data_IF_011300030906
#
_entry.id   IF_011300030906
#
_cell.length_a   1.000
_cell.length_b   1.000
_cell.length_c   1.000
_cell.angle_alpha   90.00
_cell.angle_beta   90.00
_cell.angle_gamma   90.00
#
_symmetry.space_group_name_H-M   'P 1'
#
loop_
_entity.id
_entity.type
_entity.pdbx_description
1 polymer ?
#
# COMPACT_ATOMS: atom_id res chain seq x y z
N UNK A 1 -50.86 -29.32 5.90
CA UNK A 1 -50.19 -28.91 7.14
C UNK A 1 -48.89 -28.88 6.72
N UNK A 2 -47.40 -28.13 6.99
CA UNK A 2 -47.48 -26.90 7.24
C UNK A 2 -45.78 -26.30 6.47
N UNK A 3 -45.80 -25.93 5.28
CA UNK A 3 -44.88 -25.08 5.19
C UNK A 3 -44.15 -24.02 6.13
N UNK A 4 -42.95 -24.29 6.37
CA UNK A 4 -42.12 -22.94 7.57
C UNK A 4 -41.36 -22.77 6.48
N UNK A 5 -41.20 -22.05 5.52
CA UNK A 5 -40.26 -21.22 5.52
C UNK A 5 -39.87 -20.05 6.43
N UNK A 6 -38.61 -19.72 6.45
CA UNK A 6 -38.10 -18.78 7.80
C UNK A 6 -37.57 -17.69 6.82
N UNK A 7 -37.67 -16.24 6.68
CA UNK A 7 -37.51 -15.08 6.21
C UNK A 7 -36.41 -14.39 6.89
N UNK A 8 -35.57 -14.49 6.13
CA UNK A 8 -33.89 -13.29 6.99
C UNK A 8 -34.32 -12.35 6.65
N UNK A 9 -34.69 -10.95 7.36
CA UNK A 9 -35.11 -9.97 7.93
C UNK A 9 -33.40 -9.26 7.60
N UNK A 10 -33.05 -8.21 7.19
CA UNK A 10 -31.90 -7.33 7.26
C UNK A 10 -32.09 -6.46 7.64
N UNK A 11 -31.48 -6.32 8.67
CA UNK A 11 -30.17 -4.90 9.39
C UNK A 11 -29.73 -5.47 10.68
N UNK A 12 -28.63 -6.06 10.91
CA UNK A 12 -27.37 -5.59 12.06
C UNK A 12 -26.96 -4.54 12.08
N UNK A 13 -26.49 -3.46 12.67
CA UNK A 13 -25.00 -3.40 12.74
C UNK A 13 -24.60 -3.87 13.96
N UNK A 14 -22.98 -3.53 13.24
CA UNK A 14 -21.69 -4.74 13.64
C UNK A 14 -21.59 -4.00 15.06
N UNK A 15 -22.33 -3.14 15.67
CA UNK A 15 -21.76 -2.77 17.22
C UNK A 15 -23.20 -3.41 18.18
N UNK A 16 -23.43 -4.24 18.67
CA UNK A 16 -25.09 -4.68 19.10
C UNK A 16 -24.75 -3.29 20.49
N UNK A 17 -25.81 -2.14 20.38
CA UNK A 17 -26.25 -1.40 21.26
C UNK A 17 -26.38 -2.34 22.92
N UNK A 18 -25.32 -1.41 23.75
CA UNK A 18 -25.50 -1.82 25.19
C UNK A 18 -26.33 -0.41 25.52
N UNK A 19 -27.44 -1.43 26.31
CA UNK A 19 -28.16 -0.41 27.15
C UNK A 19 -27.25 -0.01 28.18
N UNK A 20 -27.09 0.87 28.19
CA UNK A 20 -27.01 1.91 29.50
C UNK A 20 -25.86 3.35 29.10
N UNK A 21 -26.43 4.11 29.22
CA UNK A 21 -25.91 5.62 29.13
C UNK A 21 -25.83 5.80 30.23
N UNK A 22 -24.02 5.61 30.81
CA UNK A 22 -23.34 6.16 31.26
C UNK A 22 -22.49 7.72 30.91
N UNK A 23 -23.52 8.21 31.03
CA UNK A 23 -22.83 9.82 30.92
C UNK A 23 -21.36 10.59 31.94
N UNK A 24 -20.25 9.63 31.81
CA UNK A 24 -19.54 10.18 32.72
C UNK A 24 -18.46 11.36 32.02
N UNK A 25 -19.33 12.37 32.95
CA UNK A 25 -18.52 13.86 32.69
C UNK A 25 -17.38 13.62 33.25
N UNK A 26 -16.15 13.78 31.36
CA UNK A 26 -14.89 14.35 31.68
C UNK A 26 -13.68 13.63 31.20
N UNK A 27 -14.60 12.98 29.85
CA UNK A 27 -13.57 11.99 29.42
C UNK A 27 -13.39 12.93 28.29
N UNK A 28 -11.99 12.76 27.43
CA UNK A 28 -11.33 13.62 26.19
C UNK A 28 -12.21 12.48 25.09
N UNK A 29 -11.61 12.94 23.96
CA UNK A 29 -12.70 12.27 22.98
C UNK A 29 -11.32 11.68 22.28
N UNK A 30 -11.87 10.53 21.66
CA UNK A 30 -10.67 9.49 21.27
C UNK A 30 -10.05 10.23 20.07
N UNK A 31 -9.81 11.32 19.31
CA UNK A 31 -9.60 11.89 18.25
C UNK A 31 -9.89 13.22 18.99
N UNK A 32 -8.61 13.98 18.77
CA UNK A 32 -9.05 15.07 19.02
C UNK A 32 -8.89 16.07 17.80
N UNK A 33 -9.85 17.29 17.07
CA UNK A 33 -9.48 17.68 15.31
C UNK A 33 -8.18 18.35 15.67
N UNK A 34 -7.54 18.44 14.71
CA UNK A 34 -6.38 19.93 14.51
C UNK A 34 -7.43 20.54 13.59
N UNK A 35 -6.70 21.62 13.88
CA UNK A 35 -7.38 22.91 13.75
C UNK A 35 -7.93 23.61 12.15
N UNK A 36 -7.09 22.89 11.33
CA UNK A 36 -6.61 23.40 10.02
C UNK A 36 -8.16 23.04 8.88
N UNK A 37 -9.42 22.39 9.03
CA UNK A 37 -10.37 23.19 8.38
C UNK A 37 -11.15 22.69 9.17
N UNK A 38 -12.11 24.04 9.65
CA UNK A 38 -13.20 24.12 9.96
C UNK A 38 -14.19 23.12 8.80
N UNK A 39 -14.61 22.02 9.07
CA UNK A 39 -16.43 21.13 8.63
C UNK A 39 -16.90 22.73 8.13
N UNK A 40 -17.33 22.88 7.22
CA UNK A 40 -18.57 23.90 6.47
C UNK A 40 -19.78 22.51 6.82
N UNK A 41 -20.80 22.80 8.00
CA UNK A 41 -21.41 22.98 8.27
C UNK A 41 -22.67 22.17 7.73
N UNK A 42 -23.07 21.08 8.83
CA UNK A 42 -24.53 20.21 9.14
C UNK A 42 -24.70 19.54 8.23
N UNK A 43 -24.05 18.15 7.66
CA UNK A 43 -24.35 16.93 7.30
C UNK A 43 -23.49 15.78 7.98
N UNK A 44 -22.24 16.13 8.07
CA UNK A 44 -21.47 14.89 8.29
C UNK A 44 -20.98 14.98 8.98
N UNK A 45 -21.03 15.91 10.33
CA UNK A 45 -20.58 16.22 11.51
C UNK A 45 -21.55 14.62 12.78
N UNK A 46 -22.40 14.34 12.71
CA UNK A 46 -22.94 13.41 13.26
C UNK A 46 -22.52 11.99 13.11
N UNK A 47 -21.89 11.40 11.74
CA UNK A 47 -21.81 10.15 11.36
C UNK A 47 -20.08 10.04 11.67
N UNK A 48 -19.31 11.18 11.69
CA UNK A 48 -18.14 11.11 12.28
C UNK A 48 -17.72 11.08 13.73
N UNK A 49 -18.84 12.25 14.39
CA UNK A 49 -19.05 11.75 15.68
C UNK A 49 -19.20 10.27 16.36
N UNK A 50 -20.35 10.04 15.25
CA UNK A 50 -20.55 8.18 15.99
C UNK A 50 -19.23 7.23 15.87
N UNK A 51 -19.42 7.60 14.46
CA UNK A 51 -17.79 6.83 13.93
C UNK A 51 -16.42 6.42 15.04
N UNK A 52 -16.62 7.93 15.47
CA UNK A 52 -15.26 8.26 16.63
C UNK A 52 -15.52 7.70 17.81
N UNK A 53 -16.53 7.52 17.85
CA UNK A 53 -17.54 7.13 19.38
C UNK A 53 -16.91 5.65 19.14
N UNK A 54 -17.61 4.64 18.19
CA UNK A 54 -17.75 3.11 17.74
C UNK A 54 -15.93 3.31 18.07
N UNK A 55 -15.04 3.43 17.24
CA UNK A 55 -13.20 3.31 17.41
C UNK A 55 -13.09 3.62 18.87
N UNK A 56 -13.79 4.38 19.88
CA UNK A 56 -13.35 4.33 21.12
C UNK A 56 -13.80 2.90 21.93
N UNK A 57 -15.14 2.66 21.79
CA UNK A 57 -15.43 1.54 22.37
C UNK A 57 -14.70 0.08 21.41
N UNK A 58 -14.22 0.47 20.42
CA UNK A 58 -13.50 -0.80 19.62
C UNK A 58 -12.02 -1.07 20.69
N UNK A 59 -11.62 -0.18 20.42
CA UNK A 59 -10.25 0.18 21.23
C UNK A 59 -9.94 -0.41 22.67
N UNK A 60 -11.15 0.14 23.23
CA UNK A 60 -11.49 0.25 24.89
C UNK A 60 -11.82 -1.61 24.67
N UNK A 61 -12.37 -2.35 24.13
CA UNK A 61 -13.10 -4.04 24.25
C UNK A 61 -11.58 -4.69 23.97
N UNK A 62 -10.87 -4.05 23.00
CA UNK A 62 -9.87 -4.61 22.49
C UNK A 62 -8.38 -4.99 23.36
N UNK A 63 -8.50 -3.53 24.44
CA UNK A 63 -7.79 -3.12 25.73
C UNK A 63 -7.51 -4.09 26.82
N UNK A 64 -9.23 -4.29 26.61
CA UNK A 64 -9.54 -5.39 27.49
C UNK A 64 -9.83 -6.78 27.70
N UNK A 65 -9.27 -6.91 26.37
CA UNK A 65 -9.32 -8.29 26.19
C UNK A 65 -8.54 -9.25 26.12
N UNK A 66 -8.41 -10.68 26.76
CA UNK A 66 -7.65 -11.37 27.84
C UNK A 66 -6.72 -12.03 26.01
N UNK A 67 -7.10 -12.02 24.98
CA UNK A 67 -6.19 -12.34 23.50
C UNK A 67 -5.86 -11.19 22.84
N UNK A 68 -5.39 -10.28 23.60
CA UNK A 68 -5.00 -8.80 23.01
C UNK A 68 -3.68 -9.08 21.79
N UNK A 69 -2.92 -9.87 22.91
CA UNK A 69 -1.57 -10.55 22.90
C UNK A 69 -1.66 -11.28 21.20
N UNK A 70 -2.28 -12.03 21.05
CA UNK A 70 -2.37 -12.48 19.88
C UNK A 70 -3.21 -11.89 19.14
N UNK A 71 -3.90 -10.64 18.75
CA UNK A 71 -4.06 -9.56 17.43
C UNK A 71 -2.96 -8.99 17.50
N UNK A 72 -2.10 -8.63 18.35
CA UNK A 72 -0.69 -7.92 18.14
C UNK A 72 -0.23 -8.75 17.51
N UNK A 73 0.20 -9.84 17.83
CA UNK A 73 0.91 -10.81 17.00
C UNK A 73 0.74 -11.10 15.39
N UNK A 74 -0.58 -11.08 15.30
CA UNK A 74 -1.50 -11.31 13.98
C UNK A 74 -1.27 -10.08 12.98
N UNK A 75 -1.47 -8.84 13.76
CA UNK A 75 -1.39 -7.80 12.96
C UNK A 75 -0.08 -7.31 12.62
N UNK A 76 0.57 -7.32 13.81
CA UNK A 76 2.06 -6.39 13.84
C UNK A 76 3.52 -7.40 14.01
N UNK A 77 2.57 -8.92 14.13
CA UNK A 77 3.89 -9.58 13.84
C UNK A 77 4.75 -9.88 14.97
N UNK A 78 5.51 -10.79 15.35
CA UNK A 78 6.35 -11.14 16.37
C UNK A 78 7.69 -10.33 16.72
N UNK A 79 7.61 -10.19 18.03
CA UNK A 79 9.12 -9.23 18.49
C UNK A 79 8.54 -7.97 18.75
N UNK A 80 7.37 -7.50 18.57
CA UNK A 80 7.03 -6.29 19.36
C UNK A 80 7.50 -5.59 20.39
N UNK A 81 7.53 -4.18 20.63
CA UNK A 81 7.69 -3.61 22.25
C UNK A 81 6.77 -3.81 23.14
N UNK A 82 5.77 -4.90 23.42
CA UNK A 82 5.27 -5.08 24.54
C UNK A 82 5.19 -4.32 25.60
N UNK A 83 5.67 -3.16 26.15
CA UNK A 83 5.72 -2.51 26.99
C UNK A 83 5.21 -0.99 26.18
N UNK A 84 5.56 -0.62 25.13
CA UNK A 84 5.38 0.32 24.21
C UNK A 84 3.28 0.19 23.87
N UNK A 85 3.07 -1.15 23.67
CA UNK A 85 1.75 -1.80 23.60
C UNK A 85 1.16 -1.52 24.72
N UNK A 86 1.57 -1.79 26.00
CA UNK A 86 1.00 -1.87 27.47
C UNK A 86 0.54 -0.40 27.62
N UNK A 87 1.27 0.32 27.30
CA UNK A 87 1.53 1.70 27.49
C UNK A 87 0.12 2.23 27.02
N UNK A 88 0.45 1.96 25.85
CA UNK A 88 -1.32 2.18 24.78
C UNK A 88 -2.25 1.88 25.26
N UNK A 89 -2.34 0.22 25.38
CA UNK A 89 -3.08 -0.49 26.18
C UNK A 89 -3.96 -0.14 27.65
N UNK A 90 -3.50 0.47 28.59
CA UNK A 90 -3.84 1.27 29.71
C UNK A 90 -4.66 1.88 29.66
N UNK A 91 -4.18 2.96 28.94
CA UNK A 91 -5.20 4.18 28.41
C UNK A 91 -6.58 3.48 28.08
N UNK A 92 -6.73 2.65 27.02
CA UNK A 92 -7.78 2.76 26.05
C UNK A 92 -8.66 1.81 27.05
N UNK A 93 -8.08 0.77 28.10
CA UNK A 93 -9.22 -0.09 29.10
C UNK A 93 -9.55 1.11 29.94
N UNK A 94 -9.14 2.34 29.95
CA UNK A 94 -10.28 3.19 31.19
C UNK A 94 -10.71 4.50 30.24
N UNK A 95 -10.90 4.14 29.01
CA UNK A 95 -11.20 5.16 28.16
C UNK A 95 -10.45 6.27 27.77
N UNK A 96 -9.25 6.00 28.09
CA UNK A 96 -8.00 7.13 28.21
C UNK A 96 -7.59 6.59 26.79
N UNK A 97 -7.43 8.40 26.04
CA UNK A 97 -7.29 8.11 24.17
C UNK A 97 -6.01 9.70 24.38
N UNK A 98 -5.65 9.54 25.52
CA UNK A 98 -4.29 10.75 25.15
C UNK A 98 -3.47 9.91 24.22
N UNK A 99 -3.24 9.20 24.27
CA UNK A 99 -2.51 8.44 23.91
C UNK A 99 -2.26 8.15 22.26
N UNK A 100 -3.37 8.65 21.50
CA UNK A 100 -3.68 8.48 20.24
C UNK A 100 -3.56 9.90 19.08
N UNK A 101 -3.46 9.09 18.04
CA UNK A 101 -3.19 10.41 17.14
C UNK A 101 -4.12 11.25 16.63
N UNK A 102 -3.34 12.22 16.26
CA UNK A 102 -4.40 13.19 15.70
C UNK A 102 -5.34 13.14 14.80
N UNK A 103 -6.41 13.91 14.54
CA UNK A 103 -7.45 13.81 13.72
C UNK A 103 -7.45 14.84 12.64
N UNK A 104 -6.73 14.81 11.41
CA UNK A 104 -7.31 15.93 10.47
C UNK A 104 -8.10 15.21 9.21
N UNK A 105 -8.92 16.39 8.61
CA UNK A 105 -10.12 16.66 7.45
C UNK A 105 -8.99 16.90 6.38
N UNK A 106 -9.55 15.93 5.14
CA UNK A 106 -8.61 16.61 3.96
C UNK A 106 -9.31 16.25 3.02
N UNK A 107 -9.13 17.02 1.54
CA UNK A 107 -9.67 16.51 0.47
C UNK A 107 -9.53 15.09 0.45
N UNK A 108 -10.12 14.18 -0.37
CA UNK A 108 -9.26 12.75 -0.91
C UNK A 108 -8.14 13.03 -2.03
N UNK A 109 -8.11 14.32 -2.92
CA UNK A 109 -7.14 14.79 -3.76
C UNK A 109 -5.84 15.29 -2.85
N UNK A 110 -5.55 15.41 -1.68
CA UNK A 110 -4.80 16.22 -0.95
C UNK A 110 -4.07 14.94 0.06
N UNK A 111 -4.63 14.06 -0.23
CA UNK A 111 -4.04 12.60 0.07
C UNK A 111 -4.21 11.66 -0.52
N UNK A 112 -4.07 12.04 -1.84
CA UNK A 112 -3.53 11.04 -3.27
C UNK A 112 -4.95 10.14 -3.27
N UNK A 113 -6.28 10.68 -2.88
CA UNK A 113 -7.81 10.10 -2.88
C UNK A 113 -7.58 8.39 -2.59
N UNK A 114 -6.56 8.99 -0.94
CA UNK A 114 -7.52 7.96 0.14
C UNK A 114 -8.63 8.61 0.36
N UNK A 115 -9.11 7.18 1.58
CA UNK A 115 -10.01 7.12 2.38
C UNK A 115 -9.57 7.71 4.08
N UNK A 116 -8.24 7.32 4.23
CA UNK A 116 -7.47 7.44 5.23
C UNK A 116 -6.26 7.48 4.97
N UNK A 117 -5.41 8.44 6.26
CA UNK A 117 -4.34 8.12 5.92
C UNK A 117 -3.29 8.59 7.27
N UNK A 118 -2.29 7.21 7.99
CA UNK A 118 -1.47 7.89 9.20
C UNK A 118 -0.48 8.00 8.61
N UNK A 119 -0.14 9.42 9.13
CA UNK A 119 1.33 10.13 9.14
C UNK A 119 2.56 10.24 10.31
N UNK A 120 3.26 9.57 10.16
CA UNK A 120 3.72 9.29 11.32
C UNK A 120 4.63 10.53 11.39
N UNK A 121 4.90 11.66 10.71
CA UNK A 121 6.30 12.82 10.66
C UNK A 121 5.15 13.52 12.09
N UNK A 122 4.27 13.74 11.87
CA UNK A 122 3.14 14.49 13.05
C UNK A 122 2.36 13.80 13.90
N UNK A 123 2.20 12.59 13.70
CA UNK A 123 1.16 11.25 13.99
C UNK A 123 -0.21 11.68 13.96
N UNK A 124 -0.57 12.07 12.88
CA UNK A 124 -1.83 12.87 12.54
C UNK A 124 -2.06 11.84 11.75
N UNK A 125 -3.43 11.13 11.93
CA UNK A 125 -4.54 10.74 10.95
C UNK A 125 -5.07 11.44 10.25
N UNK A 126 -5.14 11.10 8.85
CA UNK A 126 -5.86 12.61 7.85
C UNK A 126 -6.73 11.45 7.16
N UNK A 127 -8.47 12.00 7.27
CA UNK A 127 -9.70 11.31 6.94
C UNK A 127 -10.13 12.28 5.54
N UNK A 128 -10.26 11.46 4.66
CA UNK A 128 -10.85 11.85 3.18
C UNK A 128 -12.36 12.76 3.45
N UNK A 129 -12.36 14.02 3.09
CA UNK A 129 -13.88 14.34 3.14
C UNK A 129 -14.93 13.61 2.04
N UNK A 130 -13.86 13.06 1.33
CA UNK A 130 -14.91 12.55 0.49
C UNK A 130 -15.31 10.98 0.62
N UNK A 131 -14.86 10.32 1.59
CA UNK A 131 -14.87 9.26 2.62
C UNK A 131 -16.62 9.57 3.34
N UNK A 132 -16.15 10.72 4.08
CA UNK A 132 -17.29 11.39 4.79
C UNK A 132 -18.60 11.38 4.16
N UNK A 133 -18.27 12.34 3.09
CA UNK A 133 -19.72 12.68 2.16
C UNK A 133 -20.45 11.25 1.78
N UNK A 134 -19.94 10.40 1.17
CA UNK A 134 -20.22 8.67 0.70
C UNK A 134 -20.99 8.02 1.61
N UNK A 135 -20.27 8.22 2.56
CA UNK A 135 -20.45 7.17 3.91
C UNK A 135 -21.45 8.06 5.36
N UNK A 136 -22.02 9.15 4.61
CA UNK A 136 -23.07 10.46 5.65
C UNK A 136 -23.84 9.23 6.78
N UNK A 137 -24.30 8.16 6.10
CA UNK A 137 -25.49 7.13 6.64
C UNK A 137 -24.61 5.78 7.18
N UNK A 138 -23.51 5.93 7.22
CA UNK A 138 -22.87 4.42 7.22
C UNK A 138 -21.19 4.70 8.08
N UNK A 139 -21.74 4.88 9.74
CA UNK A 139 -20.65 5.19 10.32
C UNK A 139 -19.67 4.35 10.51
N UNK A 140 -19.90 2.90 10.58
CA UNK A 140 -19.32 1.92 10.64
C UNK A 140 -17.93 1.80 9.23
N UNK A 141 -18.27 2.05 8.31
CA UNK A 141 -17.68 2.03 7.03
C UNK A 141 -16.51 3.37 7.47
N UNK A 142 -17.05 4.15 8.51
CA UNK A 142 -15.95 5.52 8.68
C UNK A 142 -15.19 4.95 9.95
N UNK A 143 -15.77 3.87 10.81
CA UNK A 143 -15.08 3.51 11.89
C UNK A 143 -13.92 2.24 11.42
N UNK A 144 -14.00 1.68 10.17
CA UNK A 144 -13.72 0.99 9.75
C UNK A 144 -12.17 1.47 9.40
N UNK A 145 -11.99 2.20 8.67
CA UNK A 145 -10.63 3.27 8.18
C UNK A 145 -10.17 4.20 9.42
N UNK A 146 -11.09 4.75 10.45
CA UNK A 146 -10.56 5.01 11.24
C UNK A 146 -9.40 3.97 11.97
N UNK A 147 -9.79 2.90 12.42
CA UNK A 147 -9.55 1.52 13.53
C UNK A 147 -8.11 1.48 12.13
N UNK A 148 -8.33 1.34 10.81
CA UNK A 148 -7.29 0.76 10.08
C UNK A 148 -5.92 1.74 10.45
N UNK A 149 -5.95 3.37 10.12
CA UNK A 149 -5.17 4.35 10.60
C UNK A 149 -4.75 4.20 11.86
N UNK A 150 -5.44 3.71 12.47
CA UNK A 150 -5.07 3.33 14.44
C UNK A 150 -4.34 2.73 14.11
N UNK A 151 -4.45 1.56 13.53
CA UNK A 151 -3.15 0.06 13.37
C UNK A 151 -1.91 0.40 12.98
N UNK A 152 -1.52 1.50 11.73
CA UNK A 152 -0.93 1.77 11.59
C UNK A 152 -0.03 2.77 12.33
N UNK A 153 -0.50 3.56 13.45
CA UNK A 153 -0.29 4.11 14.31
C UNK A 153 0.59 3.38 15.50
N UNK A 154 -0.64 2.64 15.88
CA UNK A 154 0.40 0.77 16.62
C UNK A 154 1.50 0.85 16.39
N UNK A 155 1.23 -0.10 15.03
CA UNK A 155 3.12 -0.61 14.37
C UNK A 155 4.16 0.62 14.28
N UNK A 156 3.59 1.88 13.93
CA UNK A 156 4.70 2.86 14.42
C UNK A 156 4.95 3.20 15.72
N UNK A 157 4.39 2.57 16.53
CA UNK A 157 5.09 3.15 18.06
C UNK A 157 5.54 1.73 18.82
N UNK A 158 5.29 0.30 18.24
CA UNK A 158 5.04 -0.84 18.95
C UNK A 158 6.28 -1.61 18.25
N UNK A 159 6.61 -1.43 16.81
CA UNK A 159 7.66 -2.09 16.15
C UNK A 159 9.07 -0.84 15.98
N UNK A 160 10.10 -1.22 16.14
CA UNK A 160 11.16 -0.78 15.41
C UNK A 160 11.59 -0.92 13.58
N UNK A 161 10.57 -1.57 12.90
CA UNK A 161 10.18 -1.49 11.41
C UNK A 161 9.19 -1.65 11.19
N UNK A 162 8.54 -1.21 10.15
CA UNK A 162 7.26 -1.04 9.61
C UNK A 162 7.38 -2.70 9.45
N UNK A 163 5.66 -3.31 9.70
CA UNK A 163 5.29 -4.43 10.04
C UNK A 163 4.68 -4.85 8.33
N UNK A 164 5.52 -5.89 7.51
CA UNK A 164 4.98 -6.23 6.24
C UNK A 164 3.51 -6.53 5.68
N UNK A 165 3.00 -5.49 4.88
CA UNK A 165 1.22 -5.62 4.95
C UNK A 165 0.96 -4.48 5.11
N UNK A 166 -0.69 -4.59 5.00
CA UNK A 166 -1.61 -3.90 5.63
C UNK A 166 -2.15 -3.86 7.29
N UNK A 167 -0.88 -3.66 7.92
CA UNK A 167 -1.62 -3.88 9.47
C UNK A 167 -2.37 -4.02 9.81
N UNK A 168 -2.76 -2.55 9.58
CA UNK A 168 -3.73 -1.66 9.83
C UNK A 168 -5.12 -2.20 9.16
N UNK A 169 -5.51 -2.60 8.10
CA UNK A 169 -6.58 -3.27 7.51
C UNK A 169 -6.58 -4.82 8.49
N UNK A 170 -5.87 -5.31 8.55
CA UNK A 170 -5.81 -6.64 9.58
C UNK A 170 -6.49 -6.32 11.17
N UNK A 171 -5.65 -5.13 11.71
CA UNK A 171 -6.32 -5.09 12.75
C UNK A 171 -7.53 -4.47 12.78
N UNK A 172 -7.98 -3.65 12.04
CA UNK A 172 -9.45 -3.16 11.75
C UNK A 172 -10.38 -4.29 11.99
N UNK A 173 -10.00 -5.00 10.98
CA UNK A 173 -10.91 -6.14 11.03
C UNK A 173 -11.06 -7.00 12.16
N UNK A 174 -9.61 -7.75 13.14
CA UNK A 174 -9.98 -8.26 13.94
C UNK A 174 -10.45 -7.60 15.11
N UNK A 175 -10.23 -6.15 15.37
CA UNK A 175 -10.96 -5.58 16.30
C UNK A 175 -12.19 -5.47 16.33
N UNK A 176 -12.86 -4.99 14.92
CA UNK A 176 -13.95 -5.32 14.37
C UNK A 176 -15.08 -6.47 14.48
N UNK A 177 -14.21 -7.75 14.71
CA UNK A 177 -14.48 -8.92 15.02
C UNK A 177 -14.64 -10.11 14.00
N UNK A 178 -14.41 -9.46 12.34
CA UNK A 178 -14.70 -9.76 11.37
C UNK A 178 -13.78 -11.18 11.07
N UNK A 179 -13.83 -12.53 10.31
CA UNK A 179 -13.28 -13.22 10.55
C UNK A 179 -12.58 -13.00 9.41
N UNK A 180 -11.16 -13.33 9.21
CA UNK A 180 -9.91 -13.25 8.54
C UNK A 180 -9.59 -14.68 7.74
N UNK A 181 -9.82 -14.77 6.51
CA UNK A 181 -9.21 -16.14 6.10
C UNK A 181 -7.85 -16.37 6.36
N UNK A 182 -7.39 -17.96 6.17
CA UNK A 182 -5.79 -17.60 5.91
C UNK A 182 -5.15 -16.93 4.93
N UNK A 183 -6.20 -17.25 3.95
CA UNK A 183 -5.68 -16.59 2.30
C UNK A 183 -5.78 -15.21 2.22
N UNK A 184 -6.61 -14.42 3.05
CA UNK A 184 -6.86 -13.25 3.29
C UNK A 184 -6.13 -12.49 4.30
N UNK A 185 -5.43 -13.28 4.95
CA UNK A 185 -4.73 -12.83 5.72
C UNK A 185 -3.13 -12.83 5.52
N UNK A 186 -2.51 -13.85 4.71
CA UNK A 186 -1.95 -14.24 4.02
C UNK A 186 -1.38 -12.85 2.80
N UNK A 187 -2.82 -12.40 2.70
CA UNK A 187 -2.70 -11.42 1.49
C UNK A 187 -2.59 -9.99 2.06
N UNK A 188 -3.36 -9.57 3.20
CA UNK A 188 -2.79 -8.42 3.58
C UNK A 188 -1.63 -8.45 4.39
N UNK A 189 -0.87 -9.27 4.92
CA UNK A 189 0.61 -9.44 5.85
C UNK A 189 1.76 -9.06 4.40
N UNK A 190 1.50 -8.89 3.01
CA UNK A 190 1.95 -8.84 2.04
C UNK A 190 1.86 -7.77 0.95
N UNK A 191 0.80 -6.82 1.53
CA UNK A 191 0.38 -5.61 0.77
C UNK A 191 2.23 -4.77 1.13
N UNK A 192 2.20 -3.54 0.19
CA UNK A 192 2.79 -2.78 0.45
C UNK A 192 2.56 -1.45 -0.03
N UNK A 193 1.70 -0.70 0.73
CA UNK A 193 1.28 0.23 0.98
C UNK A 193 1.67 1.99 0.37
N UNK A 194 3.39 2.09 1.27
CA UNK A 194 3.92 3.08 1.21
C UNK A 194 3.77 4.10 -0.42
N UNK A 195 3.56 5.81 -0.01
CA UNK A 195 3.06 7.04 -0.60
C UNK A 195 4.01 7.87 -0.07
N UNK A 196 3.99 9.11 -0.71
CA UNK A 196 4.44 10.50 -0.62
C UNK A 196 3.81 11.32 -0.95
N UNK A 197 2.87 12.44 -0.40
CA UNK A 197 2.18 13.48 -0.50
C UNK A 197 2.79 14.86 -0.09
N UNK A 198 2.38 15.95 -0.62
CA UNK A 198 2.50 17.09 -0.33
C UNK A 198 1.45 17.66 0.37
N UNK A 199 1.74 17.94 1.93
CA UNK A 199 0.19 18.65 2.43
C UNK A 199 1.06 20.19 3.14
N UNK A 200 0.37 20.59 3.28
CA UNK A 200 0.73 22.23 3.48
C UNK A 200 2.41 22.99 3.10
N UNK A 201 2.80 22.12 1.92
CA UNK A 201 4.17 22.22 1.20
C UNK A 201 5.75 21.39 1.86
N UNK A 202 5.05 20.95 2.63
CA UNK A 202 5.85 19.47 3.08
C UNK A 202 5.50 18.08 2.60
N UNK A 203 6.83 17.72 2.51
CA UNK A 203 5.95 15.71 2.15
C UNK A 203 6.08 15.31 3.08
N UNK A 204 5.42 14.25 3.47
CA UNK A 204 4.24 13.42 4.12
C UNK A 204 4.35 11.82 3.14
N UNK A 205 4.94 11.37 4.25
CA UNK A 205 4.74 9.76 3.82
C UNK A 205 3.34 9.23 4.15
N UNK A 206 2.64 8.42 3.18
CA UNK A 206 1.48 8.19 3.39
C UNK A 206 0.54 6.52 2.76
N UNK A 207 0.12 5.38 3.80
CA UNK A 207 -0.20 4.64 3.31
C UNK A 207 -1.10 4.25 2.34
N UNK A 208 -0.60 3.75 1.38
CA UNK A 208 -1.79 3.55 -0.32
C UNK A 208 -1.04 2.34 -1.14
N UNK A 209 -2.71 2.14 -1.46
CA UNK A 209 -2.34 0.89 -3.34
C UNK A 209 -1.44 1.91 -4.49
N UNK A 210 -0.55 1.16 -4.34
CA UNK A 210 0.73 1.44 -5.48
C UNK A 210 -0.36 1.71 -6.59
N UNK A 211 0.00 3.00 -6.99
CA UNK A 211 -0.62 3.32 -8.62
C UNK A 211 0.70 3.33 -9.68
N UNK A 212 0.79 2.54 -10.69
CA UNK A 212 1.61 2.50 -12.01
C UNK A 212 1.41 3.08 -13.15
N UNK A 213 2.05 3.99 -13.69
CA UNK A 213 1.64 4.40 -14.97
C UNK A 213 2.84 4.70 -16.04
N UNK A 214 2.46 4.75 -17.61
CA UNK A 214 3.23 4.30 -18.13
C UNK A 214 2.40 5.59 -19.47
N UNK A 215 3.21 5.88 -20.47
CA UNK A 215 2.22 6.96 -21.84
C UNK A 215 2.83 5.38 -23.20
N UNK A 216 1.84 5.19 -23.60
CA UNK A 216 1.88 4.42 -24.85
C UNK A 216 1.06 5.53 -26.18
N UNK A 217 1.75 5.65 -27.21
CA UNK A 217 1.34 6.12 -28.20
C UNK A 217 0.39 7.70 -27.94
N UNK A 218 1.02 8.69 -26.95
CA UNK A 218 0.46 10.13 -26.37
C UNK A 218 -0.57 9.69 -25.85
N UNK A 219 -0.98 8.65 -24.75
CA UNK A 219 -2.24 8.08 -23.66
C UNK A 219 -1.56 7.49 -22.75
N UNK A 220 -1.65 8.20 -21.47
CA UNK A 220 -1.83 8.11 -20.40
C UNK A 220 -2.56 6.79 -20.04
N UNK A 221 -1.72 5.23 -19.59
CA UNK A 221 -2.04 5.12 -18.77
C UNK A 221 -2.25 4.01 -17.30
N UNK A 222 -3.03 4.23 -16.50
CA UNK A 222 -2.68 3.69 -14.81
C UNK A 222 -3.69 2.16 -14.54
N UNK A 223 -2.57 1.50 -13.88
CA UNK A 223 -3.27 0.85 -13.38
C UNK A 223 -2.47 0.40 -11.94
N UNK A 224 -3.93 -0.15 -11.04
CA UNK A 224 -3.83 -0.79 -9.88
C UNK A 224 -4.38 -1.87 -9.14
N UNK A 225 -3.83 -2.65 -8.43
CA UNK A 225 -4.45 -3.17 -7.63
C UNK A 225 -5.63 -2.91 -6.48
N UNK A 226 -7.13 -3.25 -7.21
CA UNK A 226 -7.79 -2.82 -6.56
C UNK A 226 -8.54 -3.54 -5.25
N UNK A 227 -9.05 -2.89 -3.99
CA UNK A 227 -9.54 -3.64 -2.93
C UNK A 227 -10.44 -4.66 -2.68
N UNK A 228 -11.33 -5.38 -4.22
CA UNK A 228 -12.50 -5.79 -4.32
C UNK A 228 -11.53 -7.33 -4.92
N UNK A 229 -11.20 -8.43 -4.00
CA UNK A 229 -10.94 -9.74 -4.21
C UNK A 229 -9.45 -9.88 -5.03
N UNK A 230 -8.55 -9.55 -4.98
CA UNK A 230 -7.41 -9.27 -5.69
C UNK A 230 -7.57 -8.55 -7.03
N UNK A 231 -8.41 -8.31 -7.77
CA UNK A 231 -8.43 -7.44 -9.23
C UNK A 231 -7.38 -6.45 -8.94
N UNK A 232 -7.47 -6.19 -10.50
CA UNK A 232 -6.60 -5.40 -11.02
C UNK A 232 -7.28 -4.43 -11.53
N UNK A 233 -7.04 -3.13 -11.90
CA UNK A 233 -7.61 -2.35 -12.52
C UNK A 233 -6.93 -1.58 -13.64
N UNK A 234 -7.45 -0.82 -14.87
CA UNK A 234 -6.83 -0.19 -15.84
C UNK A 234 -7.40 0.89 -16.24
N UNK A 235 -7.14 2.25 -15.95
CA UNK A 235 -7.39 3.54 -16.48
C UNK A 235 -6.54 3.82 -17.58
N UNK A 236 -7.16 4.79 -18.53
CA UNK A 236 -6.04 5.96 -19.12
C UNK A 236 -6.87 6.88 -19.11
N UNK A 237 -5.82 7.89 -20.09
CA UNK A 237 -6.33 9.22 -20.44
C UNK A 237 -5.46 9.91 -21.48
N UNK A 238 -5.92 10.55 -22.19
CA UNK A 238 -5.25 11.00 -23.70
C UNK A 238 -4.65 12.56 -23.26
N UNK A 239 -5.08 12.88 -21.79
CA UNK A 239 -4.41 15.12 -21.38
C UNK A 239 -4.29 14.38 -19.88
N UNK A 240 -4.15 13.61 -19.08
CA UNK A 240 -3.89 13.43 -17.99
C UNK A 240 -4.89 14.04 -16.83
N UNK A 241 -6.05 14.46 -17.32
CA UNK A 241 -7.25 15.19 -16.75
C UNK A 241 -8.52 14.45 -16.62
N UNK A 242 -8.67 14.08 -18.28
CA UNK A 242 -9.88 13.20 -18.22
C UNK A 242 -9.85 11.78 -19.18
N UNK A 243 -10.41 10.97 -17.69
CA UNK A 243 -9.24 9.43 -17.52
C UNK A 243 -11.22 9.07 -17.76
N UNK A 244 -11.15 7.41 -18.71
CA UNK A 244 -12.08 6.77 -18.74
C UNK A 244 -12.63 5.98 -17.48
N UNK A 245 -13.43 5.06 -17.44
CA UNK A 245 -13.80 4.41 -16.21
C UNK A 245 -12.60 3.22 -15.95
N UNK A 246 -12.48 3.00 -14.76
CA UNK A 246 -10.93 1.61 -14.53
C UNK A 246 -12.59 0.81 -14.88
N UNK A 247 -10.94 -0.36 -16.03
CA UNK A 247 -11.59 -1.39 -16.42
C UNK A 247 -11.26 -2.26 -15.48
N UNK A 248 -11.95 -3.37 -15.25
CA UNK A 248 -11.43 -4.32 -14.44
C UNK A 248 -10.83 -5.69 -15.36
N UNK A 249 -9.53 -6.16 -14.96
CA UNK A 249 -8.82 -6.84 -16.12
C UNK A 249 -8.34 -8.57 -14.97
N UNK A 250 -9.32 -9.47 -16.00
CA UNK A 250 -8.99 -10.99 -15.33
C UNK A 250 -7.59 -11.22 -14.93
N UNK A 251 -7.14 -11.52 -13.92
CA UNK A 251 -6.24 -12.26 -12.90
C UNK A 251 -6.48 -11.92 -11.32
N UNK A 252 -5.61 -12.40 -10.85
CA UNK A 252 -5.20 -12.07 -9.02
C UNK A 252 -4.38 -12.03 -8.55
N UNK A 253 -3.79 -10.56 -7.86
CA UNK A 253 -2.64 -10.21 -7.06
C UNK A 253 -2.38 -9.78 -5.77
N UNK A 254 -2.01 -9.85 -5.26
CA UNK A 254 -1.81 -9.58 -3.70
C UNK A 254 -0.66 -7.91 -3.84
N UNK A 255 0.42 -8.40 -4.55
CA UNK A 255 1.26 -7.16 -4.90
C UNK A 255 0.96 -5.95 -6.04
N UNK A 256 0.74 -4.49 -6.02
CA UNK A 256 0.75 -3.85 -7.15
C UNK A 256 1.44 -4.33 -8.47
N UNK A 257 0.38 -4.05 -9.64
CA UNK A 257 0.95 -4.66 -10.73
C UNK A 257 1.43 -3.61 -11.37
N UNK A 258 2.07 -4.05 -12.45
CA UNK A 258 3.55 -3.60 -13.31
C UNK A 258 2.64 -3.12 -14.66
N UNK A 259 3.16 -2.13 -15.22
CA UNK A 259 2.79 -1.30 -16.49
C UNK A 259 4.14 -0.81 -17.33
N UNK A 260 4.11 -1.02 -18.52
CA UNK A 260 5.35 -0.67 -19.18
C UNK A 260 5.06 -0.26 -21.02
N UNK A 261 5.74 0.25 -21.77
CA UNK A 261 5.42 0.54 -22.82
C UNK A 261 6.91 -0.39 -23.40
N UNK A 262 6.07 -1.57 -23.94
CA UNK A 262 7.37 -2.42 -24.86
C UNK A 262 7.03 -1.78 -26.45
N UNK A 263 7.62 -1.70 -27.42
CA UNK A 263 7.57 -1.12 -28.99
C UNK A 263 6.35 -0.68 -29.50
N UNK A 264 5.74 0.53 -28.53
CA UNK A 264 4.76 1.07 -29.05
C UNK A 264 3.43 0.54 -28.13
N UNK A 265 3.47 -1.15 -27.47
CA UNK A 265 2.22 -1.75 -26.98
C UNK A 265 1.88 -1.47 -25.38
N UNK A 266 1.37 -1.66 -25.22
CA UNK A 266 1.22 -1.80 -23.17
C UNK A 266 1.20 -2.98 -22.98
N UNK A 267 1.78 -3.68 -21.93
CA UNK A 267 2.48 -4.53 -21.29
C UNK A 267 1.66 -4.48 -19.80
N UNK A 268 0.97 -5.77 -19.42
CA UNK A 268 0.20 -5.77 -17.76
C UNK A 268 1.45 -6.68 -17.21
N UNK A 269 2.18 -6.56 -16.36
CA UNK A 269 2.73 -7.70 -15.56
C UNK A 269 1.91 -8.13 -14.18
N UNK A 270 1.81 -9.09 -13.65
CA UNK A 270 1.64 -9.23 -12.01
C UNK A 270 2.23 -10.35 -11.54
N UNK A 271 1.91 -10.68 -9.87
CA UNK A 271 2.36 -12.10 -8.82
C UNK A 271 1.05 -12.33 -8.89
N UNK A 272 0.94 -13.68 -9.22
CA UNK A 272 -0.26 -14.47 -9.34
C UNK A 272 -0.30 -15.38 -7.94
N UNK A 273 -1.55 -15.26 -7.12
CA UNK A 273 -1.79 -16.12 -5.91
C UNK A 273 -1.41 -17.58 -5.99
N UNK A 274 -0.88 -17.93 -6.97
CA UNK A 274 -0.12 -19.53 -7.83
C UNK A 274 1.38 -19.65 -7.68
N UNK A 275 2.13 -18.57 -6.81
CA UNK A 275 3.72 -17.74 -7.11
C UNK A 275 4.00 -17.57 -8.51
N UNK A 276 3.76 -17.75 -9.17
CA UNK A 276 3.85 -16.97 -10.75
C UNK A 276 4.08 -15.47 -10.76
N UNK A 277 4.82 -15.16 -11.76
CA UNK A 277 4.86 -14.26 -12.58
C UNK A 277 3.89 -14.22 -13.66
N UNK A 278 2.90 -13.40 -13.94
CA UNK A 278 2.16 -13.66 -15.08
C UNK A 278 2.62 -12.18 -16.16
N UNK A 279 2.77 -12.15 -17.38
CA UNK A 279 2.50 -11.13 -17.98
C UNK A 279 1.96 -11.75 -19.32
N UNK A 280 1.48 -10.10 -20.14
CA UNK A 280 0.44 -9.84 -21.13
C UNK A 280 0.64 -8.73 -21.64
N UNK A 281 0.59 -8.75 -23.27
CA UNK A 281 -0.26 -7.32 -23.42
C UNK A 281 -1.26 -6.74 -23.06
N UNK A 282 -1.93 -5.07 -23.03
CA UNK A 282 -3.05 -5.24 -22.07
C UNK A 282 -4.16 -5.96 -22.85
N UNK A 283 -4.29 -5.85 -24.26
CA UNK A 283 -5.32 -6.42 -24.48
C UNK A 283 -5.12 -7.92 -24.53
N UNK A 284 -4.82 -8.66 -24.51
CA UNK A 284 -4.06 -10.23 -24.09
C UNK A 284 -4.59 -10.42 -22.53
N UNK A 285 -3.96 -9.48 -21.81
CA UNK A 285 -4.53 -9.51 -20.41
C UNK A 285 -6.05 -8.91 -19.89
N UNK A 286 -6.68 -8.54 -20.91
CA UNK A 286 -8.28 -8.09 -20.66
C UNK A 286 -9.29 -9.09 -21.20
N UNK A 287 -8.34 -10.08 -21.84
CA UNK A 287 -9.32 -11.18 -22.34
C UNK A 287 -8.73 -12.58 -21.28
N UNK A 288 -7.75 -12.39 -20.68
CA UNK A 288 -7.22 -13.34 -19.44
C UNK A 288 -6.05 -14.39 -19.97
N UNK A 289 -5.54 -13.74 -21.03
CA UNK A 289 -4.69 -14.73 -21.78
C UNK A 289 -3.29 -14.73 -21.26
N UNK A 290 -3.09 -14.76 -20.19
CA UNK A 290 -1.21 -13.95 -19.27
C UNK A 290 -0.63 -15.26 -19.83
N UNK A 291 0.98 -15.24 -19.90
CA UNK A 291 1.57 -15.51 -20.09
C UNK A 291 2.10 -16.04 -18.36
N UNK A 292 2.82 -16.75 -18.34
CA UNK A 292 3.44 -17.23 -17.25
C UNK A 292 5.28 -17.37 -17.27
N UNK A 293 5.98 -16.91 -16.31
CA UNK A 293 7.16 -17.25 -16.71
C UNK A 293 7.32 -18.24 -15.77
N UNK A 294 8.51 -19.28 -16.94
CA UNK A 294 8.55 -20.56 -17.48
C UNK A 294 9.30 -21.41 -16.39
N UNK A 295 10.52 -20.64 -15.47
CA UNK A 295 11.49 -21.38 -15.53
C UNK A 295 12.06 -21.10 -13.40
N UNK A 296 10.46 -20.78 -12.83
CA UNK A 296 9.94 -21.32 -11.37
C UNK A 296 9.83 -20.07 -10.72
N UNK A 297 8.51 -20.66 -9.55
CA UNK A 297 8.22 -19.64 -9.19
C UNK A 297 8.41 -18.51 -8.59
N UNK A 298 8.49 -17.33 -8.67
CA UNK A 298 9.01 -16.84 -8.53
C UNK A 298 8.07 -15.53 -7.17
N UNK A 299 8.23 -16.02 -5.94
CA UNK A 299 7.54 -15.53 -4.98
C UNK A 299 8.41 -14.41 -4.56
N UNK A 300 7.22 -13.14 -4.82
CA UNK A 300 7.37 -11.96 -4.78
C UNK A 300 7.18 -11.04 -3.78
N UNK A 301 7.40 -10.26 -2.55
CA UNK A 301 6.78 -10.03 -1.44
C UNK A 301 6.42 -8.45 -2.35
N UNK A 302 7.02 -8.39 -3.43
CA UNK A 302 6.46 -6.93 -3.71
C UNK A 302 6.03 -6.55 -5.42
N UNK A 303 6.08 -5.90 -5.85
CA UNK A 303 5.73 -5.39 -7.35
C UNK A 303 6.76 -6.26 -8.26
N UNK A 304 6.83 -6.58 -9.17
CA UNK A 304 7.66 -6.76 -10.33
C UNK A 304 8.10 -5.16 -10.77
N UNK A 305 9.19 -4.74 -11.35
CA UNK A 305 9.66 -4.08 -11.90
C UNK A 305 9.60 -4.44 -13.82
N UNK A 306 8.83 -3.12 -14.62
CA UNK A 306 9.70 -3.82 -15.70
C UNK A 306 10.12 -2.20 -16.79
N UNK A 307 10.49 -2.72 -17.74
CA UNK A 307 10.82 -1.35 -18.49
C UNK A 307 11.32 -2.22 -19.74
N UNK A 308 11.39 -1.22 -21.15
CA UNK A 308 11.80 -1.69 -22.26
C UNK A 308 13.41 -1.17 -22.62
N UNK A 309 14.37 -1.87 -22.87
CA UNK A 309 15.30 -1.32 -23.07
C UNK A 309 16.24 -2.14 -24.23
N UNK A 310 16.80 -1.47 -25.77
CA UNK A 310 17.31 -2.06 -26.49
C UNK A 310 16.35 -3.20 -27.24
N UNK A 311 15.09 -3.07 -27.59
CA UNK A 311 13.75 -3.87 -28.10
C UNK A 311 14.13 -5.15 -27.40
N UNK A 312 14.43 -5.52 -25.71
CA UNK A 312 13.73 -6.02 -25.13
C UNK A 312 13.01 -5.70 -24.00
N UNK A 313 12.16 -6.45 -23.75
CA UNK A 313 11.59 -5.92 -22.00
C UNK A 313 11.95 -6.76 -21.31
N UNK A 314 12.62 -5.77 -19.84
CA UNK A 314 13.26 -6.39 -18.93
C UNK A 314 12.42 -5.87 -17.74
N UNK A 315 12.69 -7.54 -16.64
CA UNK A 315 11.51 -7.37 -15.87
C UNK A 315 12.86 -7.67 -14.74
N UNK A 316 12.13 -7.16 -13.05
CA UNK A 316 13.28 -7.25 -12.47
C UNK A 316 12.26 -7.51 -11.31
N UNK A 317 12.40 -8.43 -10.11
CA UNK A 317 11.49 -8.47 -8.47
C UNK A 317 12.54 -8.92 -7.20
N UNK A 318 12.04 -8.36 -6.65
CA UNK A 318 12.61 -9.45 -5.12
C UNK A 318 12.48 -10.32 -4.36
N UNK A 319 13.03 -11.42 -4.67
CA UNK A 319 13.00 -13.04 -4.12
C UNK A 319 12.67 -12.70 -2.22
N UNK A 320 11.90 -13.69 -1.95
CA UNK A 320 11.45 -13.53 -0.41
C UNK A 320 13.33 -13.89 0.29
N UNK A 321 14.35 -13.89 -0.40
CA UNK A 321 15.72 -14.21 0.19
C UNK A 321 16.29 -12.70 0.18
N UNK A 322 15.80 -11.55 -0.41
CA UNK A 322 15.92 -10.35 -0.21
C UNK A 322 16.66 -10.14 -1.45
N UNK A 323 16.93 -11.63 -2.22
CA UNK A 323 18.20 -11.51 -3.75
C UNK A 323 17.02 -10.56 -4.66
N UNK A 324 18.15 -9.93 -5.66
CA UNK A 324 17.58 -9.78 -6.37
C UNK A 324 17.32 -10.13 -7.53
N UNK A 325 16.32 -10.31 -8.45
CA UNK A 325 16.42 -11.03 -10.07
C UNK A 325 16.04 -9.78 -11.21
N UNK A 326 16.95 -10.85 -12.58
CA UNK A 326 16.50 -9.68 -13.25
C UNK A 326 16.17 -10.89 -14.70
N UNK A 327 15.03 -10.79 -15.58
CA UNK A 327 15.01 -11.40 -16.68
C UNK A 327 14.97 -10.77 -17.79
N UNK A 328 15.08 -11.31 -19.61
CA UNK A 328 14.80 -10.20 -20.74
C UNK A 328 13.71 -11.09 -20.90
N UNK A 329 13.26 -10.43 -22.20
CA UNK A 329 11.96 -10.74 -22.86
C UNK A 329 12.27 -10.81 -24.62
N UNK A 330 12.81 -11.37 -25.48
CA UNK A 330 12.97 -11.11 -26.97
C UNK A 330 12.38 -10.54 -27.47
N UNK A 331 10.97 -10.99 -27.07
CA UNK A 331 9.62 -10.96 -28.45
C UNK A 331 9.26 -12.22 -28.22
N UNK A 332 10.27 -13.28 -27.83
CA UNK A 332 9.50 -14.90 -28.09
C UNK A 332 9.68 -15.61 -26.82
N UNK A 333 11.14 -15.14 -26.10
CA UNK A 333 11.78 -16.46 -24.76
C UNK A 333 12.60 -15.14 -23.82
N UNK A 334 11.86 -15.98 -22.31
CA UNK A 334 12.08 -15.16 -21.84
C UNK A 334 14.06 -15.71 -21.39
N UNK A 335 15.14 -15.07 -20.93
CA UNK A 335 15.94 -15.93 -20.66
C UNK A 335 16.81 -16.20 -19.38
N UNK A 336 15.43 -16.29 -18.99
CA UNK A 336 15.08 -16.82 -17.67
C UNK A 336 15.93 -15.82 -16.61
N UNK A 337 15.53 -16.31 -14.88
CA UNK A 337 15.88 -15.45 -14.07
C UNK A 337 17.54 -15.49 -13.93
N UNK A 338 18.45 -13.92 -13.55
CA UNK A 338 19.80 -14.09 -13.19
C UNK A 338 19.20 -13.04 -12.04
N UNK A 339 20.23 -13.84 -11.19
CA UNK A 339 20.40 -13.25 -9.70
C UNK A 339 21.17 -11.91 -9.69
N UNK A 340 21.09 -11.23 -9.54
CA UNK A 340 22.16 -9.45 -9.13
C UNK A 340 22.89 -9.40 -7.86
N UNK A 341 23.69 -8.65 -7.71
CA UNK A 341 24.75 -8.65 -6.57
C UNK A 341 23.63 -7.71 -5.44
N UNK A 342 23.85 -8.13 -4.45
CA UNK A 342 22.89 -7.44 -3.26
C UNK A 342 21.79 -7.83 -2.84
N UNK A 343 21.27 -7.58 -1.61
CA UNK A 343 19.97 -7.35 -0.97
C UNK A 343 19.08 -6.15 -0.96
N UNK A 344 17.66 -6.16 -0.88
CA UNK A 344 16.64 -5.20 -0.54
C UNK A 344 15.99 -5.56 -0.14
N UNK A 345 15.61 -5.05 1.21
CA UNK A 345 14.64 -5.15 2.13
C UNK A 345 13.00 -4.67 0.98
N UNK A 346 13.14 -3.73 -0.23
CA UNK A 346 12.02 -3.30 -0.99
C UNK A 346 11.90 -3.64 -2.62
N UNK A 347 10.92 -3.13 -3.20
CA UNK A 347 10.89 -3.55 -4.50
C UNK A 347 11.77 -2.90 -5.10
N UNK A 348 12.18 -3.32 -6.24
CA UNK A 348 13.32 -2.55 -7.63
C UNK A 348 12.37 -1.88 -8.55
N UNK A 349 13.31 -0.54 -8.51
CA UNK A 349 13.19 0.14 -9.32
C UNK A 349 14.45 -0.19 -10.63
N UNK A 350 13.30 0.28 -11.88
CA UNK A 350 14.44 0.13 -13.17
C UNK A 350 14.05 1.45 -13.89
N UNK A 351 14.81 2.14 -15.00
CA UNK A 351 14.28 3.12 -15.52
C UNK A 351 15.71 3.33 -16.86
N UNK A 352 15.51 3.47 -18.06
CA UNK A 352 16.38 3.98 -19.21
C UNK A 352 16.67 5.32 -19.43
N UNK A 353 18.12 5.61 -19.10
CA UNK A 353 18.12 6.58 -19.26
C UNK A 353 19.72 6.56 -20.05
N UNK A 354 19.62 7.80 -21.36
CA UNK A 354 20.98 8.07 -22.16
C UNK A 354 21.19 6.89 -22.40
N UNK A 355 20.43 6.15 -22.80
CA UNK A 355 21.29 4.24 -23.37
C UNK A 355 21.34 3.36 -22.51
N UNK A 356 21.30 3.45 -20.99
CA UNK A 356 21.58 2.41 -20.43
C UNK A 356 20.35 2.24 -19.68
N UNK A 357 20.28 0.98 -18.99
CA UNK A 357 19.28 0.24 -18.62
C UNK A 357 19.95 0.69 -16.70
N UNK A 358 19.53 1.49 -15.65
CA UNK A 358 19.61 1.48 -14.31
C UNK A 358 18.50 0.87 -13.51
N UNK A 359 19.60 0.37 -12.52
CA UNK A 359 18.71 -0.59 -11.85
C UNK A 359 18.99 0.57 -10.37
N UNK A 360 17.60 0.68 -9.40
CA UNK A 360 17.59 1.37 -7.64
C UNK A 360 17.35 0.33 -6.79
N UNK A 361 17.84 0.29 -5.42
CA UNK A 361 17.43 -0.18 -4.66
C UNK A 361 17.92 0.64 -3.24
N UNK A 362 17.29 -0.02 -2.05
CA UNK A 362 17.71 0.17 -0.86
C UNK A 362 18.50 -0.92 -0.69
N UNK A 363 19.61 -1.09 0.43
CA UNK A 363 20.52 -2.20 0.84
C UNK A 363 19.91 -2.27 2.46
N UNK A 364 20.39 -3.47 3.03
CA UNK A 364 19.78 -3.75 4.72
C UNK A 364 19.95 -2.48 5.13
N UNK A 365 20.84 -1.75 5.06
CA UNK A 365 21.49 -0.87 5.98
C UNK A 365 20.97 0.98 5.77
N UNK A 366 19.79 0.69 4.62
CA UNK A 366 18.88 2.14 4.79
C UNK A 366 20.04 3.32 3.06
N UNK A 367 20.80 3.20 2.76
CA UNK A 367 21.36 3.25 1.27
C UNK A 367 20.77 3.07 0.05
N UNK A 368 20.23 3.91 -0.64
CA UNK A 368 20.52 3.79 -1.78
C UNK A 368 21.60 3.57 -2.98
N UNK A 369 21.45 2.61 -4.10
CA UNK A 369 22.06 1.97 -4.91
C UNK A 369 21.87 2.50 -5.81
N UNK A 370 22.48 2.54 -7.24
CA UNK A 370 22.02 2.78 -8.00
C UNK A 370 23.34 1.82 -9.07
N UNK A 371 22.81 0.88 -10.11
CA UNK A 371 23.72 0.29 -10.90
C UNK A 371 23.20 0.59 -12.21
N UNK A 372 24.03 0.51 -12.82
CA UNK A 372 23.31 0.40 -14.80
C UNK A 372 24.05 -0.48 -15.52
N UNK A 373 23.21 -1.32 -16.30
CA UNK A 373 23.73 -2.31 -17.46
C UNK A 373 24.59 -1.63 -19.00
N UNK A 374 25.62 -1.59 -19.31
CA UNK A 374 25.81 -1.32 -20.69
C UNK A 374 25.70 -2.50 -21.89
N UNK A 375 24.92 -2.18 -22.68
CA UNK A 375 24.92 -3.70 -23.90
C UNK A 375 24.27 -4.42 -23.46
N UNK A 376 24.12 -5.03 -24.64
CA UNK A 376 22.83 -6.45 -25.07
C UNK A 376 23.82 -7.68 -24.31
N UNK A 377 24.46 -7.49 -23.09
CA UNK A 377 24.96 -8.80 -22.88
C UNK A 377 23.75 -9.96 -21.52
N UNK A 378 22.65 -10.13 -22.30
CA UNK A 378 22.25 -11.72 -22.20
C UNK A 378 23.31 -12.83 -22.78
N UNK A 379 24.38 -12.40 -23.87
CA UNK A 379 25.35 -13.28 -24.05
C UNK A 379 26.04 -13.68 -23.12
N UNK A 380 25.75 -15.08 -22.61
CA UNK A 380 26.78 -15.90 -21.93
C UNK A 380 27.91 -15.14 -21.28
N UNK A 381 28.09 -14.84 -19.80
CA UNK A 381 29.29 -14.40 -19.08
C UNK A 381 29.45 -15.59 -18.36
N UNK A 382 31.18 -16.15 -19.01
CA UNK A 382 31.58 -17.38 -18.63
C UNK A 382 31.47 -17.47 -16.45
N UNK A 383 32.40 -18.21 -16.56
CA UNK A 383 32.50 -18.46 -14.97
C UNK A 383 33.14 -17.67 -13.72
N UNK A 384 33.08 -16.41 -14.72
CA UNK A 384 33.96 -14.96 -14.23
C UNK A 384 33.24 -13.90 -13.83
N UNK A 385 31.45 -13.96 -14.66
CA UNK A 385 30.68 -13.38 -13.56
C UNK A 385 31.27 -11.52 -13.91
N UNK A 386 31.03 -10.96 -14.55
CA UNK A 386 31.36 -9.46 -14.62
C UNK A 386 31.16 -8.64 -15.61
N UNK A 387 29.76 -8.15 -15.94
CA UNK A 387 29.67 -6.85 -17.04
C UNK A 387 30.11 -5.91 -15.74
N UNK A 388 30.26 -4.40 -16.22
CA UNK A 388 31.20 -3.59 -15.96
C UNK A 388 30.25 -2.70 -14.76
N UNK A 389 30.29 -3.25 -13.12
CA UNK A 389 29.35 -2.49 -11.86
C UNK A 389 30.54 -1.31 -11.81
N UNK A 390 29.60 -0.17 -12.47
CA UNK A 390 29.82 1.36 -11.95
C UNK A 390 28.74 1.56 -10.75
N UNK A 391 29.28 0.94 -9.70
CA UNK A 391 28.26 1.23 -8.64
C UNK A 391 28.69 2.16 -7.99
N UNK A 392 27.95 3.32 -8.12
CA UNK A 392 27.80 4.70 -6.87
C UNK A 392 26.60 4.83 -5.69
N UNK A 393 27.39 4.99 -4.70
CA UNK A 393 26.55 5.11 -3.56
C UNK A 393 25.61 6.27 -3.70
N UNK A 394 24.74 6.72 -3.39
CA UNK A 394 24.17 7.90 -3.27
C UNK A 394 24.21 8.15 -1.75
N UNK A 395 25.12 9.23 -1.18
CA UNK A 395 24.74 9.46 0.41
C UNK A 395 23.80 10.85 0.47
N UNK A 396 23.03 10.30 0.85
CA UNK A 396 22.06 12.05 1.42
C UNK A 396 22.83 12.69 1.48
N UNK A 397 23.20 14.40 1.16
CA UNK A 397 23.81 15.62 1.67
C UNK A 397 23.26 15.87 2.95
N UNK A 398 24.48 15.91 3.93
CA UNK A 398 24.37 16.32 4.91
C UNK A 398 23.75 17.90 5.02
N UNK A 399 22.43 18.17 6.07
CA UNK A 399 21.71 19.50 5.79
C UNK A 399 22.66 20.38 5.70
N UNK A 400 23.52 20.86 5.54
CA UNK A 400 25.03 21.83 5.19
C UNK A 400 25.02 22.11 3.84
N UNK A 401 24.40 21.50 3.26
CA UNK A 401 24.89 22.29 1.48
C UNK A 401 23.16 22.84 0.83
N UNK A 402 22.58 23.22 1.75
CA UNK A 402 20.96 23.59 0.98
C UNK A 402 21.43 25.23 0.88
N UNK A 403 22.77 25.45 0.16
CA UNK A 403 22.82 27.06 -0.09
C UNK A 403 22.99 27.19 -1.31
N UNK A 404 22.41 27.87 -2.38
CA UNK A 404 22.85 27.67 -4.01
C UNK A 404 22.58 26.36 -5.06
N UNK A 405 21.07 26.14 -4.84
CA UNK A 405 20.65 25.80 -6.98
C UNK A 405 19.12 26.29 -6.53
N UNK A 406 19.59 27.67 -7.16
CA UNK A 406 17.82 28.20 -8.02
C UNK A 406 18.07 27.79 -9.41
N UNK A 407 17.03 27.44 -10.23
CA UNK A 407 16.55 27.05 -11.28
C UNK A 407 17.37 25.31 -11.43
N UNK A 408 16.37 24.49 -11.93
CA UNK A 408 15.29 24.23 -12.90
C UNK A 408 13.82 23.89 -12.80
N UNK A 409 13.10 25.25 -13.12
CA UNK A 409 11.52 24.86 -13.29
C UNK A 409 11.10 24.72 -14.91
N UNK A 410 10.70 23.66 -15.36
CA UNK A 410 9.87 23.25 -16.54
C UNK A 410 10.81 23.52 -17.64
N UNK A 411 10.80 22.56 -18.29
CA UNK A 411 10.34 21.92 -19.89
C UNK A 411 10.04 20.34 -20.06
#
# INVERSE_FOLDING_TARGET
MSDTSFSFAQQHSLFPELAGTVAIAGTKSPLSLDAGLKLNTHSSAPVLDQAIHDVGLALQRFATDPNQKATIEIAFGEGVNLEAANDLLQGWAVYDFSNVPKLGIRLGSEINNADGAFASDNETIYLSSDLLTQNAGNPDQIAAVLLEEVGHFIDFRINQYDAPGDEGDIFSRLVRGEAISAADLLSLKTENDHALVTLDGRSVAIEMSQIQMTEVGGRLYQIHRGTDNNSMYLASSHNGKDWNNWEKIPGETLNAPAITNYKGTLYVAHWGLDDRIYFASASEAKAGKWKALSDGGAKTPDAVAMVEYRGKLYMAHRGQDNGMYLASWDGANWSGWRKLEGQTPDAIAMAVSQGKLYIARRDMGNQIFIASLEGDSDASADASGKPGNRTSSMHSPSQTSMANCTQCIVA
#
